data_IF_996291178975
#
_entry.id   IF_996291178975
#
_cell.length_a   1.000
_cell.length_b   1.000
_cell.length_c   1.000
_cell.angle_alpha   90.00
_cell.angle_beta   90.00
_cell.angle_gamma   90.00
#
_symmetry.space_group_name_H-M   'P 1'
#
loop_
_entity.id
_entity.type
_entity.pdbx_description
1 polymer ?
#
# COMPACT_ATOMS: atom_id res chain seq x y z
N UNK A 1 13.85 20.41 45.64
CA UNK A 1 14.16 18.68 45.01
C UNK A 1 13.28 18.44 44.21
N UNK A 2 13.37 18.42 43.16
CA UNK A 2 14.12 18.14 42.23
C UNK A 2 14.52 16.63 42.37
N UNK A 3 13.87 15.64 41.72
CA UNK A 3 14.82 14.42 40.68
C UNK A 3 14.01 14.19 39.27
N UNK A 4 14.40 14.01 38.74
CA UNK A 4 14.05 14.28 36.99
C UNK A 4 14.58 12.89 36.04
N UNK A 5 14.20 12.14 36.38
CA UNK A 5 13.79 10.70 36.08
C UNK A 5 13.77 10.67 34.50
N UNK A 6 14.50 11.46 33.15
CA UNK A 6 14.44 11.15 31.78
C UNK A 6 14.71 9.76 32.03
N UNK A 7 13.88 8.59 31.93
CA UNK A 7 13.82 7.14 31.00
C UNK A 7 13.81 7.45 29.67
N UNK A 8 15.19 7.28 29.06
CA UNK A 8 15.57 7.58 27.78
C UNK A 8 15.72 5.87 27.47
N UNK A 9 14.49 5.59 27.13
CA UNK A 9 13.90 4.67 26.12
C UNK A 9 15.57 4.98 24.41
N UNK A 10 16.20 3.97 24.55
CA UNK A 10 16.89 3.37 23.23
C UNK A 10 15.62 2.96 22.40
N UNK A 11 15.01 3.32 21.29
CA UNK A 11 14.50 2.91 20.43
C UNK A 11 15.63 1.99 19.37
N UNK A 12 15.77 0.92 20.02
CA UNK A 12 16.64 0.32 18.92
C UNK A 12 15.77 -0.39 18.00
N UNK A 13 15.51 0.29 17.08
CA UNK A 13 15.07 -0.54 15.75
C UNK A 13 16.05 -1.75 15.49
N UNK A 14 15.20 -2.72 15.62
CA UNK A 14 15.65 -4.08 15.29
C UNK A 14 16.07 -4.26 13.92
N UNK A 15 16.77 -5.03 13.24
CA UNK A 15 17.23 -4.74 12.24
C UNK A 15 17.24 -6.15 11.47
N UNK A 16 15.71 -6.53 10.96
CA UNK A 16 15.87 -7.88 10.27
C UNK A 16 16.92 -7.53 8.94
N UNK A 17 17.42 -8.57 8.08
CA UNK A 17 18.11 -8.48 6.97
C UNK A 17 17.55 -7.86 5.86
N UNK A 18 18.03 -6.30 5.69
CA UNK A 18 17.89 -5.01 4.90
C UNK A 18 18.26 -5.93 3.55
N UNK A 19 16.94 -6.97 3.16
CA UNK A 19 16.92 -6.54 1.53
C UNK A 19 17.07 -5.42 1.17
N UNK A 20 17.58 -5.56 0.09
CA UNK A 20 17.83 -4.19 -0.83
C UNK A 20 16.64 -3.66 -1.05
N UNK A 21 15.69 -2.93 -0.63
CA UNK A 21 14.94 -1.94 -0.78
C UNK A 21 14.98 -1.35 -2.28
N UNK A 22 14.47 -1.40 -3.20
CA UNK A 22 13.85 -0.62 -4.45
C UNK A 22 12.86 -0.20 -4.24
N UNK A 23 12.41 1.08 -3.61
CA UNK A 23 11.31 2.10 -3.68
C UNK A 23 11.14 2.87 -4.78
N UNK A 24 10.67 2.94 -5.56
CA UNK A 24 10.26 4.04 -7.06
C UNK A 24 8.76 4.88 -6.57
N UNK A 25 9.50 6.18 -6.65
CA UNK A 25 8.56 7.14 -6.38
C UNK A 25 8.16 7.62 -8.57
N UNK A 26 6.52 7.38 -9.02
CA UNK A 26 6.39 7.20 -10.06
C UNK A 26 6.15 8.60 -10.66
N UNK A 27 6.18 9.75 -11.08
CA UNK A 27 5.92 10.71 -11.52
C UNK A 27 6.13 10.58 -12.96
N UNK A 28 6.83 9.99 -13.68
CA UNK A 28 7.17 10.07 -15.21
C UNK A 28 6.39 8.85 -15.58
N UNK A 29 5.91 9.21 -16.85
CA UNK A 29 4.54 8.41 -17.24
C UNK A 29 5.28 7.47 -17.77
N UNK A 30 6.62 7.33 -19.12
CA UNK A 30 7.44 6.01 -18.53
C UNK A 30 7.96 4.68 -18.10
N UNK A 31 7.57 5.57 -16.80
CA UNK A 31 7.79 4.54 -15.81
C UNK A 31 6.89 4.15 -14.77
N UNK A 32 5.46 4.63 -15.39
CA UNK A 32 4.16 4.21 -14.82
C UNK A 32 3.91 2.90 -15.89
N UNK A 33 4.21 3.34 -17.37
CA UNK A 33 3.94 2.58 -18.17
C UNK A 33 5.36 0.82 -17.94
N UNK A 34 5.87 1.43 -17.73
CA UNK A 34 7.01 0.06 -17.14
C UNK A 34 5.98 -0.82 -15.78
N UNK A 35 5.72 0.04 -15.05
CA UNK A 35 5.49 -0.74 -13.52
C UNK A 35 3.92 -1.36 -14.38
N UNK A 36 3.09 -0.66 -15.22
CA UNK A 36 1.84 -1.33 -15.72
C UNK A 36 1.97 -2.43 -16.03
N UNK A 37 3.32 -2.81 -17.06
CA UNK A 37 3.31 -3.53 -18.06
C UNK A 37 3.71 -5.41 -17.05
N UNK A 38 4.41 -4.61 -15.84
CA UNK A 38 5.20 -6.04 -14.38
C UNK A 38 3.65 -6.29 -13.85
N UNK A 39 2.90 -5.57 -13.88
CA UNK A 39 1.62 -6.20 -12.72
C UNK A 39 0.99 -6.60 -13.84
N UNK A 40 0.56 -6.73 -15.04
CA UNK A 40 0.20 -6.99 -15.72
C UNK A 40 0.56 -8.72 -16.04
N UNK A 41 1.91 -8.69 -16.44
CA UNK A 41 2.51 -9.83 -16.43
C UNK A 41 2.68 -10.83 -15.35
N UNK A 42 2.23 -9.89 -13.65
CA UNK A 42 2.62 -11.01 -12.40
C UNK A 42 1.67 -11.52 -12.44
N UNK A 43 1.56 -13.41 -11.29
CA UNK A 43 0.50 -14.08 -11.33
C UNK A 43 -0.40 -13.14 -10.53
N UNK A 44 0.56 -12.44 -9.06
CA UNK A 44 0.00 -11.99 -8.00
C UNK A 44 0.67 -10.79 -7.80
N UNK A 45 0.15 -9.37 -7.43
CA UNK A 45 0.68 -7.88 -7.05
C UNK A 45 -0.34 -8.03 -5.85
N UNK A 46 0.86 -7.30 -4.85
CA UNK A 46 -0.07 -6.45 -3.52
C UNK A 46 -0.08 -4.68 -4.74
N UNK A 47 -1.55 -4.76 -3.82
CA UNK A 47 -2.17 -3.12 -3.84
C UNK A 47 -2.19 -2.73 -2.70
N UNK A 48 -2.26 -0.93 -2.64
CA UNK A 48 -2.99 -0.21 -1.63
C UNK A 48 -3.28 0.85 -1.87
N UNK A 49 -3.80 1.41 -1.32
CA UNK A 49 -4.28 3.41 -1.41
C UNK A 49 -4.06 4.52 -0.63
N UNK A 50 -3.29 5.67 -1.05
CA UNK A 50 -3.13 6.09 -0.42
C UNK A 50 -4.36 7.63 -0.34
N UNK A 51 -5.15 7.81 0.52
CA UNK A 51 -6.27 9.06 0.74
C UNK A 51 -5.97 9.94 1.64
N UNK A 52 -6.97 10.84 1.76
CA UNK A 52 -6.84 12.39 2.44
C UNK A 52 -7.97 11.92 4.18
N UNK A 53 -8.25 10.53 4.23
CA UNK A 53 -9.05 10.44 5.25
C UNK A 53 -9.28 8.44 5.58
N UNK A 54 -9.50 8.46 6.88
CA UNK A 54 -9.93 7.35 7.19
C UNK A 54 -11.28 6.75 6.74
N UNK A 55 -12.18 7.94 6.24
CA UNK A 55 -13.76 7.05 6.07
C UNK A 55 -13.94 7.30 4.75
N UNK A 56 -13.59 5.56 4.30
CA UNK A 56 -14.01 5.43 3.35
C UNK A 56 -14.98 6.45 2.20
N UNK A 57 -16.08 6.93 2.78
CA UNK A 57 -17.55 7.79 2.12
C UNK A 57 -17.02 9.16 2.08
N UNK A 58 -16.13 9.53 2.45
CA UNK A 58 -15.41 10.97 2.16
C UNK A 58 -13.88 11.15 1.68
N UNK A 59 -13.36 9.94 1.59
CA UNK A 59 -11.96 9.48 1.17
C UNK A 59 -11.68 9.59 -0.38
N UNK A 60 -10.50 10.81 -0.78
CA UNK A 60 -10.09 11.27 -1.67
C UNK A 60 -8.37 10.11 -2.13
N UNK A 61 -8.86 10.16 -3.40
CA UNK A 61 -7.65 9.36 -3.86
C UNK A 61 -6.32 9.90 -3.99
N UNK A 62 -5.42 10.22 -3.03
CA UNK A 62 -3.94 10.90 -3.19
C UNK A 62 -2.92 9.72 -3.69
N UNK A 63 -2.71 8.57 -3.96
CA UNK A 63 -2.17 7.79 -4.15
C UNK A 63 -2.07 6.68 -4.65
N UNK A 64 -1.60 5.60 -5.28
CA UNK A 64 -1.63 4.12 -5.23
C UNK A 64 -0.14 3.47 -5.13
N UNK A 65 -0.03 2.40 -4.43
CA UNK A 65 1.14 1.86 -4.59
C UNK A 65 0.92 0.15 -4.77
N UNK A 66 1.67 0.02 -5.16
CA UNK A 66 1.91 -1.70 -5.65
C UNK A 66 3.51 -2.53 -5.36
N UNK A 67 3.51 -3.51 -5.43
CA UNK A 67 4.41 -4.57 -5.66
C UNK A 67 4.18 -5.98 -6.39
N UNK A 68 5.25 -6.51 -6.69
CA UNK A 68 4.71 -7.59 -7.40
C UNK A 68 6.25 -8.91 -7.15
N UNK A 69 7.17 -8.09 -6.38
CA UNK A 69 7.91 -8.95 -5.67
C UNK A 69 8.54 -8.14 -4.30
N UNK A 70 9.01 -9.21 -3.02
CA UNK A 70 9.61 -8.11 -1.69
C UNK A 70 10.86 -8.01 -1.85
N UNK A 71 10.95 -6.45 -1.67
CA UNK A 71 12.16 -5.47 -1.89
C UNK A 71 11.83 -4.52 -2.64
N UNK A 72 10.52 -4.76 -3.91
CA UNK A 72 10.39 -3.87 -4.97
C UNK A 72 8.94 -2.95 -4.34
N UNK A 73 8.99 -1.72 -4.49
CA UNK A 73 7.67 -1.50 -4.85
C UNK A 73 8.02 -0.16 -5.63
N UNK A 74 6.96 0.28 -5.67
CA UNK A 74 6.46 1.42 -6.84
C UNK A 74 5.05 2.46 -5.67
N UNK A 75 5.26 3.54 -5.81
CA UNK A 75 4.27 4.68 -5.40
C UNK A 75 3.89 5.87 -6.53
N UNK A 76 2.95 5.72 -7.04
CA UNK A 76 2.35 6.49 -7.56
C UNK A 76 1.90 7.64 -6.93
N UNK A 77 2.33 8.75 -6.80
CA UNK A 77 1.38 10.65 -6.57
C UNK A 77 0.67 10.71 -7.40
N UNK A 78 -0.70 11.12 -7.32
CA UNK A 78 -1.84 11.55 -7.65
C UNK A 78 -2.30 13.49 -7.36
N UNK A 79 -2.38 13.29 -6.36
CA UNK A 79 -3.05 14.73 -5.59
C UNK A 79 -2.60 15.42 -4.39
N UNK A 80 -1.16 14.56 -4.19
CA UNK A 80 -0.60 16.01 -3.28
C UNK A 80 -0.70 17.42 -3.72
N UNK A 81 -0.60 17.36 -2.62
CA UNK A 81 -0.90 19.83 -3.21
C UNK A 81 -0.71 20.87 -2.13
N UNK A 82 1.05 20.15 -1.53
CA UNK A 82 1.48 20.96 -0.68
C UNK A 82 2.23 21.80 -1.48
N UNK A 83 2.73 23.26 -0.54
CA UNK A 83 3.42 24.24 -1.56
C UNK A 83 4.79 23.56 -1.99
N UNK A 84 5.21 23.65 -3.81
CA UNK A 84 6.01 23.01 -3.92
C UNK A 84 5.84 21.69 -4.08
N UNK A 85 4.93 20.79 -4.17
CA UNK A 85 4.65 19.80 -4.26
C UNK A 85 5.26 19.27 -6.43
N UNK A 86 5.96 18.60 -6.18
CA UNK A 86 6.35 17.93 -7.98
C UNK A 86 4.99 17.78 -8.93
N UNK A 87 5.42 18.00 -9.92
CA UNK A 87 4.74 17.24 -10.90
C UNK A 87 4.18 15.65 -11.14
N UNK A 88 3.05 15.71 -10.70
CA UNK A 88 2.37 14.02 -10.80
C UNK A 88 1.40 13.71 -11.71
N UNK A 89 1.32 12.47 -11.88
CA UNK A 89 0.80 12.02 -13.19
C UNK A 89 -0.77 12.54 -13.25
N UNK A 90 -1.66 12.63 -14.32
CA UNK A 90 -3.17 12.83 -14.01
C UNK A 90 -3.85 11.54 -13.63
N UNK A 91 -4.60 11.92 -12.39
CA UNK A 91 -5.04 10.98 -11.49
C UNK A 91 -6.20 10.27 -12.41
N UNK A 92 -6.82 10.42 -13.44
CA UNK A 92 -8.15 10.05 -13.91
C UNK A 92 -7.26 9.43 -15.34
N UNK A 93 -6.08 9.44 -15.99
CA UNK A 93 -5.54 8.80 -16.95
C UNK A 93 -4.76 7.48 -16.14
N UNK A 94 -4.07 7.30 -14.82
CA UNK A 94 -3.60 6.43 -14.47
C UNK A 94 -4.91 5.24 -13.88
N UNK A 95 -6.18 5.89 -13.28
CA UNK A 95 -6.72 5.07 -13.28
C UNK A 95 -7.45 4.49 -14.20
N UNK A 96 -7.36 5.42 -15.54
CA UNK A 96 -8.12 4.48 -16.91
C UNK A 96 -6.79 3.58 -17.12
N UNK A 97 -5.75 4.02 -16.84
CA UNK A 97 -4.79 2.83 -17.97
C UNK A 97 -4.97 1.65 -16.92
N UNK A 98 -5.04 1.70 -15.17
CA UNK A 98 -5.04 0.68 -14.83
C UNK A 98 -6.52 -0.47 -14.61
N UNK A 99 -7.69 0.85 -15.05
CA UNK A 99 -8.63 -0.20 -14.90
C UNK A 99 -9.07 -1.65 -15.46
N UNK A 100 -8.80 -1.73 -16.55
CA UNK A 100 -8.61 -3.40 -16.93
C UNK A 100 -7.81 -4.05 -15.96
N UNK A 101 -6.84 -4.05 -15.38
CA UNK A 101 -6.12 -4.76 -14.58
C UNK A 101 -6.51 -5.09 -13.12
N UNK A 102 -7.56 -3.58 -12.58
CA UNK A 102 -8.00 -3.58 -11.00
C UNK A 102 -9.25 -4.13 -11.22
N UNK A 103 -10.22 -3.83 -12.09
CA UNK A 103 -11.51 -4.87 -12.63
C UNK A 103 -11.18 -6.16 -13.14
N UNK A 104 -10.24 -6.64 -13.55
CA UNK A 104 -9.92 -8.49 -13.91
C UNK A 104 -10.16 -8.95 -12.62
N UNK A 105 -11.28 -10.04 -12.25
CA UNK A 105 -11.62 -10.95 -11.84
C UNK A 105 -10.06 -12.11 -11.55
N UNK A 106 -9.89 -12.51 -12.76
CA UNK A 106 -8.73 -12.92 -13.02
C UNK A 106 -7.21 -12.78 -12.55
N UNK A 107 -6.76 -12.03 -12.63
CA UNK A 107 -5.62 -10.85 -12.23
C UNK A 107 -6.18 -10.95 -10.52
N UNK A 108 -4.77 -11.60 -9.81
CA UNK A 108 -5.19 -12.08 -8.40
C UNK A 108 -4.12 -10.35 -7.51
N UNK A 109 -5.01 -10.25 -6.71
CA UNK A 109 -4.74 -9.26 -5.64
C UNK A 109 -4.55 -9.40 -4.49
N UNK A 110 -3.50 -9.02 -3.59
CA UNK A 110 -3.15 -9.12 -2.40
C UNK A 110 -3.03 -7.58 -1.99
N UNK A 111 -3.65 -7.96 -0.55
CA UNK A 111 -3.62 -6.61 0.22
C UNK A 111 -4.05 -6.21 1.66
N UNK A 112 -3.90 -5.58 2.57
CA UNK A 112 -4.28 -5.16 3.67
C UNK A 112 -5.63 -4.48 4.47
N UNK A 113 -6.87 -5.41 4.56
CA UNK A 113 -8.14 -4.64 4.87
C UNK A 113 -8.44 -3.87 3.34
N UNK A 114 -8.56 -5.19 2.18
CA UNK A 114 -9.08 -4.24 0.92
C UNK A 114 -10.18 -4.03 0.43
N UNK A 115 -10.90 -4.19 1.48
CA UNK A 115 -12.48 -3.40 1.78
C UNK A 115 -12.29 -1.71 1.43
N UNK A 116 -11.15 -1.35 2.58
CA UNK A 116 -10.96 0.28 2.19
C UNK A 116 -10.82 0.00 1.05
N UNK A 117 -9.53 -0.31 0.40
CA UNK A 117 -9.02 0.00 -1.42
C UNK A 117 -10.03 0.01 -1.91
N UNK A 118 -10.89 -0.66 -2.18
CA UNK A 118 -12.32 -1.04 -2.80
C UNK A 118 -13.30 -0.10 -2.59
N UNK A 119 -13.98 0.61 -1.43
CA UNK A 119 -14.25 1.72 -1.45
C UNK A 119 -13.98 3.09 -2.07
N UNK A 120 -12.57 3.21 -2.01
CA UNK A 120 -12.07 4.20 -2.48
C UNK A 120 -11.62 4.22 -3.74
N UNK A 121 -11.42 3.47 -4.35
CA UNK A 121 -11.80 2.77 -6.17
C UNK A 121 -13.12 2.97 -6.59
N UNK A 122 -13.99 2.74 -6.00
CA UNK A 122 -15.38 2.33 -6.17
C UNK A 122 -16.39 4.07 -6.52
N UNK A 123 -15.66 4.85 -5.23
CA UNK A 123 -15.54 6.10 -5.63
C UNK A 123 -15.16 7.30 -6.93
N UNK A 124 -14.58 6.79 -7.11
CA UNK A 124 -13.25 6.86 -8.49
C UNK A 124 -14.23 6.31 -9.54
N UNK A 125 -15.19 4.96 -9.54
CA UNK A 125 -15.75 4.67 -10.73
C UNK A 125 -14.78 3.25 -11.21
N UNK A 126 -13.99 2.90 -10.54
CA UNK A 126 -12.98 1.69 -10.86
C UNK A 126 -13.54 0.87 -9.76
N UNK A 127 -14.13 -0.30 -9.96
CA UNK A 127 -15.05 -2.02 -9.73
C UNK A 127 -13.59 -2.93 -9.31
N UNK A 128 -12.57 -2.63 -8.26
CA UNK A 128 -11.85 -3.67 -7.62
C UNK A 128 -12.33 -4.99 -7.67
N UNK A 129 -11.58 -5.79 -8.40
CA UNK A 129 -11.92 -7.23 -8.39
C UNK A 129 -10.84 -8.15 -8.35
N UNK A 130 -10.81 -9.82 -8.03
CA UNK A 130 -9.94 -10.19 -8.30
C UNK A 130 -9.42 -10.58 -6.47
N UNK A 131 -9.23 -9.83 -5.69
CA UNK A 131 -8.79 -9.85 -4.39
C UNK A 131 -8.76 -11.29 -3.77
N UNK A 132 -8.19 -11.83 -4.00
CA UNK A 132 -7.66 -12.85 -3.76
C UNK A 132 -7.05 -13.66 -2.12
N UNK A 133 -6.54 -12.26 -1.69
CA UNK A 133 -5.39 -12.26 -0.49
C UNK A 133 -5.53 -11.00 0.86
N UNK A 134 -6.15 -11.29 1.87
CA UNK A 134 -6.01 -10.05 2.35
C UNK A 134 -5.45 -10.47 3.92
N UNK A 135 -4.40 -9.52 3.82
CA UNK A 135 -3.18 -10.27 4.80
C UNK A 135 -3.77 -9.77 6.66
N UNK A 136 -4.99 -9.28 6.92
CA UNK A 136 -5.85 -9.02 7.85
C UNK A 136 -6.18 -9.97 8.25
N UNK A 137 -7.08 -10.48 7.21
CA UNK A 137 -8.05 -11.84 7.35
C UNK A 137 -7.51 -13.03 7.48
N UNK A 138 -6.25 -13.74 6.49
CA UNK A 138 -5.18 -14.23 6.56
C UNK A 138 -4.81 -15.03 7.87
N UNK A 139 -4.07 -13.62 8.91
CA UNK A 139 -3.85 -13.55 10.35
C UNK A 139 -5.16 -14.08 11.30
N UNK A 140 -5.95 -13.26 10.98
CA UNK A 140 -7.07 -13.68 11.87
C UNK A 140 -7.50 -15.21 11.92
N UNK A 141 -7.50 -15.93 10.81
CA UNK A 141 -8.16 -17.16 10.38
C UNK A 141 -7.17 -18.32 11.13
N UNK A 142 -5.82 -17.92 10.71
CA UNK A 142 -4.63 -18.52 11.21
C UNK A 142 -4.61 -18.92 12.92
N UNK A 143 -4.78 -17.56 13.02
CA UNK A 143 -4.78 -17.50 14.78
C UNK A 143 -5.49 -15.85 15.47
N UNK A 144 -6.64 -15.87 15.44
CA UNK A 144 -7.54 -14.66 15.87
C UNK A 144 -7.02 -14.24 16.97
N UNK A 145 -6.34 -14.65 18.04
CA UNK A 145 -5.95 -14.33 19.28
C UNK A 145 -4.50 -14.29 19.27
N UNK A 146 -3.70 -14.29 18.80
CA UNK A 146 -2.28 -14.21 18.81
C UNK A 146 -1.76 -12.66 18.71
N UNK A 147 -1.99 -12.09 18.21
CA UNK A 147 -1.47 -10.68 17.93
C UNK A 147 -2.65 -9.48 17.66
N UNK A 148 -2.67 -8.69 17.35
CA UNK A 148 -3.43 -7.55 16.59
C UNK A 148 -3.47 -7.40 15.20
N UNK A 149 -4.31 -7.45 13.97
CA UNK A 149 -4.44 -7.98 13.03
C UNK A 149 -4.17 -6.57 11.88
N UNK A 150 -3.36 -5.53 12.45
CA UNK A 150 -2.99 -4.22 11.57
C UNK A 150 -2.03 -4.35 11.34
N UNK A 151 -1.22 -4.14 10.47
CA UNK A 151 -0.03 -4.02 9.60
C UNK A 151 1.10 -3.99 10.32
N UNK A 152 1.14 -2.90 11.34
CA UNK A 152 2.49 -2.61 11.89
C UNK A 152 2.73 -3.76 13.23
N UNK A 153 1.84 -4.63 13.73
CA UNK A 153 1.27 -5.68 14.92
C UNK A 153 1.99 -7.11 13.85
N UNK A 154 0.93 -7.13 12.70
CA UNK A 154 1.76 -8.38 12.04
C UNK A 154 3.31 -8.36 10.86
N UNK A 155 3.97 -7.27 10.79
CA UNK A 155 5.26 -6.91 10.31
C UNK A 155 5.99 -7.39 11.73
N UNK A 156 5.73 -6.94 12.67
CA UNK A 156 6.79 -7.26 13.91
C UNK A 156 6.31 -8.58 14.22
N UNK A 157 5.59 -9.34 13.86
CA UNK A 157 5.53 -10.86 14.43
C UNK A 157 6.02 -11.28 13.73
N UNK A 158 5.38 -11.28 12.35
CA UNK A 158 5.30 -12.27 11.46
C UNK A 158 7.56 -12.09 10.70
N UNK A 159 7.29 -10.95 10.42
CA UNK A 159 9.11 -10.94 9.80
C UNK A 159 10.00 -10.02 10.90
N UNK A 160 9.52 -9.39 12.23
CA UNK A 160 10.71 -8.67 13.07
C UNK A 160 10.97 -7.36 12.59
N UNK A 161 10.27 -6.92 11.26
CA UNK A 161 10.16 -5.69 11.12
C UNK A 161 8.83 -4.15 11.75
N UNK A 162 9.78 -2.83 11.76
CA UNK A 162 8.70 -2.01 12.25
C UNK A 162 8.55 -1.10 10.97
N UNK A 163 7.04 -1.23 10.38
CA UNK A 163 6.65 -0.06 9.62
C UNK A 163 6.18 1.27 10.25
#
# INVERSE_FOLDING_TARGET
DNDNAKGTGSDTAATGPAADMDYQIITEQSAFEHWLLRLQQAELFAFDTETTSLDYMQAELVGLSFSVQAGEAAYVPLTHDYPGAPEQLDRQQVLEALRTLLEDPTKAKLGQNLKYDWHVLHNHGVNLAGIQHDTMLQSYVLNSTASRHDMDSLARHYLDVRT
#
